data_IF_636067689159
#
_entry.id   IF_636067689159
#
_cell.length_a   1.000
_cell.length_b   1.000
_cell.length_c   1.000
_cell.angle_alpha   90.00
_cell.angle_beta   90.00
_cell.angle_gamma   90.00
#
_symmetry.space_group_name_H-M   'P 1'
#
loop_
_entity.id
_entity.type
_entity.pdbx_description
1 polymer ?
#
# COMPACT_ATOMS: atom_id res chain seq x y z
N UNK A 1 -12.45 -14.91 -40.18
CA UNK A 1 -13.30 -13.98 -39.88
C UNK A 1 -14.30 -14.15 -38.71
N UNK A 2 -14.08 -14.05 -37.22
CA UNK A 2 -14.67 -13.75 -36.21
C UNK A 2 -14.18 -13.41 -34.66
N UNK A 3 -14.30 -12.53 -34.36
CA UNK A 3 -13.91 -12.09 -32.89
C UNK A 3 -13.88 -12.44 -31.63
N UNK A 4 -13.41 -12.58 -30.82
CA UNK A 4 -13.52 -12.98 -29.69
C UNK A 4 -14.24 -12.53 -28.80
N UNK A 5 -15.76 -12.56 -28.59
CA UNK A 5 -16.70 -11.70 -27.85
C UNK A 5 -17.48 -13.01 -27.06
N UNK A 6 -17.24 -14.25 -26.96
CA UNK A 6 -18.16 -15.09 -26.14
C UNK A 6 -18.00 -16.10 -25.46
N UNK A 7 -16.88 -15.75 -24.83
CA UNK A 7 -16.37 -16.62 -23.29
C UNK A 7 -17.08 -16.09 -21.71
N UNK A 8 -17.45 -14.63 -22.09
CA UNK A 8 -18.17 -13.35 -21.18
C UNK A 8 -20.03 -14.03 -20.29
N UNK A 9 -20.28 -14.88 -21.01
CA UNK A 9 -21.91 -15.96 -20.77
C UNK A 9 -21.92 -16.90 -20.39
N UNK A 10 -21.00 -17.44 -19.76
CA UNK A 10 -21.42 -19.19 -19.50
C UNK A 10 -21.27 -19.33 -18.15
N UNK A 11 -20.83 -18.25 -17.01
CA UNK A 11 -21.29 -18.01 -15.60
C UNK A 11 -21.84 -17.38 -14.87
N UNK A 12 -23.06 -16.82 -15.65
CA UNK A 12 -24.62 -16.68 -15.12
C UNK A 12 -25.77 -17.12 -15.40
N UNK A 13 -25.78 -18.67 -15.25
CA UNK A 13 -27.39 -18.98 -15.09
C UNK A 13 -26.73 -20.51 -14.53
N UNK A 14 -26.57 -20.85 -13.40
CA UNK A 14 -26.52 -22.02 -12.78
C UNK A 14 -26.77 -21.65 -11.37
N UNK A 15 -28.10 -20.88 -10.88
CA UNK A 15 -28.52 -21.06 -9.28
C UNK A 15 -29.88 -20.52 -9.45
N UNK A 16 -30.49 -21.16 -9.75
CA UNK A 16 -32.41 -20.85 -9.77
C UNK A 16 -32.93 -21.64 -10.48
N UNK A 17 -33.65 -22.75 -9.47
CA UNK A 17 -34.71 -24.17 -9.48
C UNK A 17 -34.11 -25.16 -9.02
N UNK A 18 -34.23 -25.79 -7.30
CA UNK A 18 -34.18 -27.06 -6.93
C UNK A 18 -34.76 -26.39 -5.29
N UNK A 19 -36.27 -25.60 -5.22
CA UNK A 19 -36.56 -26.14 -3.85
C UNK A 19 -36.78 -27.59 -3.60
N UNK A 20 -36.51 -27.43 -2.00
CA UNK A 20 -36.72 -29.04 -1.10
C UNK A 20 -35.35 -30.30 -1.41
N UNK A 21 -35.12 -30.17 -0.72
CA UNK A 21 -34.84 -31.46 0.33
C UNK A 21 -33.96 -31.18 1.62
N UNK A 22 -34.58 -31.86 2.31
CA UNK A 22 -34.50 -32.18 3.81
C UNK A 22 -32.69 -32.48 4.27
N UNK A 23 -32.36 -32.11 5.24
CA UNK A 23 -30.89 -32.06 6.23
C UNK A 23 -30.69 -34.06 6.25
N UNK A 24 -29.36 -33.80 5.25
CA UNK A 24 -28.61 -35.14 5.65
C UNK A 24 -27.52 -35.40 4.42
N UNK A 25 -26.46 -35.62 4.58
CA UNK A 25 -25.78 -36.01 3.70
C UNK A 25 -24.33 -34.83 3.41
N UNK A 26 -24.10 -34.15 4.34
CA UNK A 26 -22.54 -33.48 4.51
C UNK A 26 -21.75 -34.95 5.01
N UNK A 27 -20.79 -35.10 4.37
CA UNK A 27 -19.67 -36.55 4.58
C UNK A 27 -19.11 -37.04 3.45
N UNK A 28 -19.84 -37.46 2.39
CA UNK A 28 -19.69 -38.42 1.04
C UNK A 28 -19.53 -37.65 -0.29
N UNK A 29 -18.31 -36.86 -0.38
CA UNK A 29 -17.82 -36.18 -1.47
C UNK A 29 -16.51 -35.75 -1.64
N UNK A 30 -15.34 -36.11 -0.17
CA UNK A 30 -14.04 -36.55 -0.54
C UNK A 30 -13.57 -37.63 -0.78
N UNK A 31 -13.80 -38.50 -1.65
CA UNK A 31 -13.53 -39.57 -1.92
C UNK A 31 -13.80 -40.16 -3.38
N UNK A 32 -13.01 -39.58 -4.46
CA UNK A 32 -13.31 -40.06 -5.54
C UNK A 32 -12.00 -39.58 -6.54
N UNK A 33 -11.15 -39.58 -6.02
CA UNK A 33 -10.18 -39.36 -7.03
C UNK A 33 -8.51 -40.02 -6.43
N UNK A 34 -7.55 -41.13 -7.38
CA UNK A 34 -6.62 -41.87 -7.27
C UNK A 34 -7.02 -43.34 -6.85
N UNK A 35 -7.56 -44.17 -7.73
CA UNK A 35 -7.21 -45.57 -7.99
C UNK A 35 -6.48 -45.92 -8.77
N UNK A 36 -5.75 -46.84 -8.98
CA UNK A 36 -4.44 -47.51 -9.70
C UNK A 36 -3.40 -47.26 -8.78
N UNK A 37 -2.98 -48.68 -8.02
CA UNK A 37 -2.56 -49.57 -7.77
C UNK A 37 -1.26 -50.43 -8.37
N UNK A 38 -1.09 -51.03 -7.05
CA UNK A 38 -0.12 -52.59 -7.25
C UNK A 38 0.39 -52.57 -5.70
N UNK A 39 1.05 -53.58 -5.20
CA UNK A 39 0.59 -54.59 -4.01
C UNK A 39 2.09 -54.34 -4.10
N UNK A 40 2.62 -54.79 -2.62
CA UNK A 40 3.60 -55.52 -1.77
C UNK A 40 4.18 -55.18 -0.71
N UNK A 41 3.92 -55.89 0.97
CA UNK A 41 4.41 -56.50 1.61
C UNK A 41 4.80 -54.91 3.19
N UNK A 42 3.97 -55.32 4.00
CA UNK A 42 4.41 -55.19 5.24
C UNK A 42 5.92 -55.53 5.97
N UNK A 43 5.96 -54.26 7.11
CA UNK A 43 6.97 -54.19 8.10
C UNK A 43 6.42 -53.03 8.62
N UNK A 44 6.40 -53.71 10.21
CA UNK A 44 5.36 -53.37 11.02
C UNK A 44 7.44 -53.18 12.11
N UNK A 45 7.30 -51.89 12.63
CA UNK A 45 8.28 -51.29 13.46
C UNK A 45 7.46 -49.84 14.53
N UNK A 46 7.92 -49.61 15.18
CA UNK A 46 7.35 -48.91 16.42
C UNK A 46 7.48 -47.12 16.61
N UNK A 47 6.61 -46.66 16.93
CA UNK A 47 6.77 -45.26 17.32
C UNK A 47 7.75 -44.99 18.69
N UNK A 48 8.14 -44.37 18.53
CA UNK A 48 7.69 -43.03 19.46
C UNK A 48 8.24 -41.38 19.43
N UNK A 49 7.55 -40.46 19.26
CA UNK A 49 8.04 -39.00 19.59
C UNK A 49 7.36 -38.15 18.27
N UNK A 50 6.60 -36.78 19.44
CA UNK A 50 5.73 -35.92 18.12
C UNK A 50 6.89 -35.10 18.47
N UNK A 51 7.34 -34.50 17.02
CA UNK A 51 7.59 -32.69 16.67
C UNK A 51 6.21 -32.60 15.72
N UNK A 52 5.82 -31.77 16.20
CA UNK A 52 5.00 -30.69 15.56
C UNK A 52 5.39 -29.82 14.29
N UNK A 53 6.38 -30.40 13.25
CA UNK A 53 6.32 -29.82 12.17
C UNK A 53 6.16 -29.14 11.22
N UNK A 54 6.38 -27.59 11.55
CA UNK A 54 5.64 -26.33 10.69
C UNK A 54 5.52 -27.01 9.66
N UNK A 55 4.08 -27.01 8.72
CA UNK A 55 3.62 -26.89 7.76
C UNK A 55 3.98 -25.90 6.48
N UNK A 56 5.17 -26.37 6.05
CA UNK A 56 5.17 -25.42 4.76
C UNK A 56 4.92 -25.01 3.68
N UNK A 57 4.10 -24.38 3.52
CA UNK A 57 3.29 -24.22 1.93
C UNK A 57 4.29 -23.27 0.82
N UNK A 58 5.12 -24.43 0.22
CA UNK A 58 5.83 -23.59 -0.85
C UNK A 58 5.16 -23.31 -1.74
N UNK A 59 4.95 -21.86 -2.25
CA UNK A 59 4.72 -21.71 -3.93
C UNK A 59 5.69 -21.18 -4.25
N UNK A 60 6.17 -20.74 -5.33
CA UNK A 60 7.16 -19.89 -6.12
C UNK A 60 8.53 -19.84 -5.15
N UNK A 61 9.07 -20.44 -4.29
CA UNK A 61 10.25 -20.63 -4.05
C UNK A 61 11.05 -19.40 -2.82
N UNK A 62 10.03 -18.79 -2.70
CA UNK A 62 10.14 -17.54 -1.72
C UNK A 62 9.74 -18.14 -0.15
N UNK A 63 10.74 -17.98 0.58
CA UNK A 63 10.29 -17.91 2.07
C UNK A 63 9.19 -17.22 2.46
N UNK A 64 8.40 -17.74 3.14
CA UNK A 64 7.06 -16.75 3.19
C UNK A 64 7.51 -16.46 4.71
N UNK A 65 8.09 -15.18 4.34
CA UNK A 65 8.19 -13.86 5.81
C UNK A 65 6.99 -13.80 6.29
N UNK A 66 6.40 -14.35 7.68
CA UNK A 66 5.02 -14.01 7.72
C UNK A 66 5.70 -12.27 8.70
N UNK A 67 5.32 -11.41 7.82
CA UNK A 67 5.17 -9.98 8.27
C UNK A 67 4.19 -9.51 7.68
N UNK A 68 3.27 -8.91 7.37
CA UNK A 68 2.36 -7.40 7.25
C UNK A 68 3.27 -6.66 6.98
N UNK A 69 2.61 -5.36 6.66
CA UNK A 69 3.10 -3.84 6.65
C UNK A 69 3.23 -3.59 8.55
N UNK A 70 3.55 -3.81 9.12
CA UNK A 70 3.97 -3.92 10.97
C UNK A 70 3.22 -2.10 11.11
N UNK A 71 3.97 -0.96 10.09
CA UNK A 71 3.27 0.36 10.62
C UNK A 71 2.88 0.90 9.30
N UNK A 72 1.44 1.39 9.21
CA UNK A 72 0.92 2.89 8.46
C UNK A 72 0.82 4.18 8.53
N UNK A 73 1.42 4.55 8.40
CA UNK A 73 1.92 6.23 8.36
C UNK A 73 0.97 7.30 7.14
N UNK A 74 0.09 7.72 7.53
CA UNK A 74 -0.79 8.24 6.36
C UNK A 74 -0.27 10.21 7.01
N UNK A 75 -0.19 10.38 5.50
CA UNK A 75 0.80 11.98 5.59
C UNK A 75 -0.47 12.17 4.80
N UNK A 76 -1.25 13.89 4.99
CA UNK A 76 -2.34 14.61 4.11
C UNK A 76 -1.49 16.10 4.73
N UNK A 77 -1.51 17.00 3.43
CA UNK A 77 -1.75 18.34 3.16
C UNK A 77 -2.93 19.18 3.08
N UNK A 78 -3.54 20.13 3.63
CA UNK A 78 -4.46 20.80 3.70
C UNK A 78 -4.63 22.43 3.26
N UNK A 79 -4.88 22.79 2.89
CA UNK A 79 -5.24 24.62 3.21
C UNK A 79 -6.51 24.57 4.45
N UNK A 80 -6.06 25.65 4.91
CA UNK A 80 -7.35 26.26 6.25
C UNK A 80 -8.38 25.80 6.22
N UNK A 81 -9.10 25.61 4.81
CA UNK A 81 -10.60 25.42 5.01
C UNK A 81 -10.86 23.95 4.93
N UNK A 82 -9.34 22.69 4.83
CA UNK A 82 -9.39 21.41 4.72
C UNK A 82 -9.41 20.71 3.11
N UNK A 83 -9.21 21.82 2.73
CA UNK A 83 -8.72 20.94 1.00
C UNK A 83 -7.81 20.69 1.01
N UNK A 84 -7.66 19.45 0.03
CA UNK A 84 -6.27 18.68 0.08
C UNK A 84 -5.53 19.21 -1.68
N UNK A 85 -6.68 19.77 -2.20
CA UNK A 85 -6.02 19.96 -3.94
C UNK A 85 -7.00 21.60 -4.12
N UNK A 86 -6.74 22.24 -5.37
CA UNK A 86 -7.63 23.19 -5.52
C UNK A 86 -7.87 22.81 -6.93
N UNK A 87 -9.00 22.62 -7.32
CA UNK A 87 -9.56 22.21 -8.36
C UNK A 87 -9.68 23.35 -9.34
N UNK A 88 -9.43 24.48 -9.39
CA UNK A 88 -9.76 25.80 -10.31
C UNK A 88 -8.88 25.33 -11.25
N UNK A 89 -8.53 26.66 -12.39
CA UNK A 89 -7.88 26.08 -13.33
C UNK A 89 -6.22 26.32 -13.14
N UNK A 90 -6.26 27.49 -12.22
CA UNK A 90 -5.16 28.23 -11.55
C UNK A 90 -4.36 26.90 -10.60
N UNK A 91 -3.74 26.39 -10.59
CA UNK A 91 -3.21 25.06 -9.87
C UNK A 91 -2.23 26.03 -9.24
N UNK A 92 -2.39 26.25 -7.51
CA UNK A 92 -1.75 26.40 -6.83
C UNK A 92 -0.47 25.04 -6.69
N UNK A 93 0.59 25.20 -7.17
CA UNK A 93 1.95 24.11 -7.32
C UNK A 93 1.53 23.34 -5.70
N UNK A 94 2.94 23.23 -5.45
CA UNK A 94 3.48 23.20 -3.74
C UNK A 94 3.03 23.73 -2.53
N UNK A 95 2.35 23.89 -1.65
CA UNK A 95 1.20 25.21 -1.12
C UNK A 95 1.60 25.05 0.29
N UNK A 96 2.72 24.07 1.04
CA UNK A 96 3.08 24.05 1.92
C UNK A 96 4.61 24.69 1.99
N UNK A 97 4.96 25.00 3.44
CA UNK A 97 6.52 25.33 3.61
C UNK A 97 7.51 24.64 3.29
N UNK A 98 8.88 24.94 3.32
CA UNK A 98 9.67 24.24 2.85
C UNK A 98 10.10 23.39 4.39
N UNK A 99 9.86 23.89 5.37
CA UNK A 99 10.57 22.98 6.50
C UNK A 99 8.78 21.85 6.65
N UNK A 100 8.02 21.98 6.27
CA UNK A 100 6.91 20.74 6.02
C UNK A 100 7.70 19.87 5.09
N UNK A 101 7.90 20.65 4.24
CA UNK A 101 8.35 19.41 2.65
C UNK A 101 9.84 19.07 3.30
N UNK A 102 10.78 19.46 4.07
CA UNK A 102 11.63 19.07 5.01
C UNK A 102 11.26 17.83 5.39
N UNK A 103 10.33 18.03 6.67
CA UNK A 103 9.86 16.77 7.24
C UNK A 103 9.33 15.91 6.71
N UNK A 104 8.17 15.95 5.96
CA UNK A 104 7.48 14.84 4.44
C UNK A 104 8.84 13.93 3.96
N UNK A 105 10.15 14.63 3.32
CA UNK A 105 10.92 13.72 2.99
C UNK A 105 11.83 13.23 4.58
N UNK A 106 11.89 13.21 5.19
CA UNK A 106 12.43 12.44 6.60
C UNK A 106 11.42 11.59 6.91
N UNK A 107 10.19 11.33 6.82
CA UNK A 107 9.19 10.70 6.84
C UNK A 107 9.32 9.58 5.91
N UNK A 108 9.51 9.94 4.90
CA UNK A 108 10.08 8.93 3.35
C UNK A 108 11.18 7.95 3.51
N UNK A 109 12.07 8.71 4.04
CA UNK A 109 13.38 8.15 4.50
C UNK A 109 13.21 6.89 5.23
N UNK A 110 12.41 7.10 6.63
CA UNK A 110 12.13 6.29 7.46
C UNK A 110 11.37 5.25 7.38
N UNK A 111 10.48 5.36 6.07
CA UNK A 111 9.58 4.48 5.32
C UNK A 111 10.28 3.62 4.53
N UNK A 112 9.76 2.43 4.14
CA UNK A 112 10.39 0.97 3.50
C UNK A 112 9.39 1.31 2.07
N UNK A 113 8.68 1.97 2.32
CA UNK A 113 7.44 2.20 0.93
C UNK A 113 6.89 3.46 1.32
N UNK A 114 6.19 4.15 0.20
CA UNK A 114 5.77 5.31 0.06
C UNK A 114 4.71 4.90 -1.44
N UNK A 115 3.03 5.16 -0.60
CA UNK A 115 2.19 5.18 -1.25
C UNK A 115 1.45 5.90 -1.86
N UNK A 116 1.09 6.13 -3.01
CA UNK A 116 -0.40 6.86 -3.99
C UNK A 116 -1.09 6.31 -4.51
N UNK A 117 -2.31 6.81 -4.72
CA UNK A 117 -3.50 6.63 -5.56
C UNK A 117 -3.00 6.88 -7.05
N UNK A 118 -3.18 6.23 -8.29
CA UNK A 118 -2.72 7.06 -9.51
C UNK A 118 -3.10 7.90 -10.03
N UNK A 119 -4.79 8.69 -9.35
CA UNK A 119 -4.69 10.27 -9.72
C UNK A 119 -3.42 11.02 -9.31
N UNK A 120 -3.16 10.91 -8.07
CA UNK A 120 -1.90 11.78 -7.56
C UNK A 120 -1.02 11.63 -8.55
N UNK A 121 -0.49 10.41 -9.37
CA UNK A 121 0.74 10.31 -10.33
C UNK A 121 0.38 10.95 -11.34
N UNK A 122 -1.23 11.15 -12.07
CA UNK A 122 -1.57 11.53 -13.36
C UNK A 122 -1.13 13.28 -12.55
N UNK A 123 -1.64 13.97 -11.75
CA UNK A 123 -2.04 14.85 -11.76
C UNK A 123 -0.48 16.01 -11.15
N UNK A 124 0.12 15.03 -10.51
CA UNK A 124 1.40 16.16 -10.26
C UNK A 124 2.94 15.62 -10.75
N UNK A 125 2.43 14.25 -11.70
CA UNK A 125 3.75 13.30 -11.90
C UNK A 125 5.37 13.40 -10.18
N UNK A 126 4.37 12.46 -9.68
CA UNK A 126 5.36 12.80 -8.24
C UNK A 126 6.46 11.82 -8.49
N UNK A 127 7.50 12.46 -7.95
CA UNK A 127 8.76 11.10 -8.07
C UNK A 127 8.75 10.43 -6.94
N UNK A 128 8.03 10.89 -6.17
CA UNK A 128 7.75 9.71 -4.67
C UNK A 128 9.38 9.52 -4.07
N UNK A 129 10.38 10.51 -4.35
CA UNK A 129 11.67 10.22 -3.54
C UNK A 129 12.32 10.82 -2.49
N UNK A 130 13.44 10.61 -1.52
CA UNK A 130 14.02 11.96 -0.75
C UNK A 130 14.96 12.38 -1.47
N UNK A 131 15.47 13.81 -1.36
CA UNK A 131 15.70 14.67 -2.00
C UNK A 131 15.87 15.67 -1.86
N UNK A 132 15.28 16.29 -0.09
CA UNK A 132 15.68 17.44 0.86
C UNK A 132 16.67 17.29 1.80
N UNK A 133 16.40 15.67 2.34
CA UNK A 133 17.48 15.35 3.37
C UNK A 133 18.80 14.88 2.84
N UNK A 134 19.89 14.43 3.65
CA UNK A 134 20.84 13.28 3.55
C UNK A 134 20.28 11.58 3.29
N UNK A 135 20.08 11.69 2.27
CA UNK A 135 19.92 9.76 2.45
C UNK A 135 21.29 8.93 2.97
N UNK A 136 20.46 7.57 4.12
CA UNK A 136 21.30 6.73 4.71
C UNK A 136 22.07 6.30 3.61
N UNK A 137 23.60 5.96 3.90
CA UNK A 137 24.48 5.83 2.80
C UNK A 137 24.01 3.51 3.06
N UNK A 138 23.65 2.87 1.85
CA UNK A 138 23.13 1.58 1.76
C UNK A 138 24.58 0.53 1.81
N UNK A 139 26.08 0.92 1.69
CA UNK A 139 27.04 0.38 1.96
C UNK A 139 28.18 1.21 2.88
N UNK A 140 28.27 0.71 3.46
CA UNK A 140 29.53 0.54 4.58
C UNK A 140 31.14 0.56 4.19
N UNK A 141 30.92 1.01 2.85
CA UNK A 141 32.49 0.53 1.99
C UNK A 141 32.84 2.23 1.61
N UNK A 142 33.63 2.18 2.73
CA UNK A 142 34.35 3.75 2.41
C UNK A 142 34.69 4.36 1.11
N UNK A 143 35.41 3.23 0.57
CA UNK A 143 36.52 3.49 -1.00
C UNK A 143 35.22 3.57 -1.61
N UNK A 144 34.24 3.03 -1.99
CA UNK A 144 32.92 3.28 -3.19
C UNK A 144 32.31 4.49 -3.08
N UNK A 145 32.41 5.62 -1.84
CA UNK A 145 31.62 6.16 -1.31
C UNK A 145 32.76 7.19 -1.99
N UNK A 146 33.73 7.49 -1.85
CA UNK A 146 34.76 8.40 -2.36
C UNK A 146 34.97 8.38 -4.29
N UNK A 147 34.40 7.55 -4.57
CA UNK A 147 34.51 7.26 -5.46
C UNK A 147 32.76 8.27 -6.53
N UNK A 148 32.09 7.67 -5.46
CA UNK A 148 30.43 8.20 -5.81
C UNK A 148 30.38 9.35 -5.86
N UNK A 149 31.48 10.13 -4.88
CA UNK A 149 31.38 12.20 -4.82
C UNK A 149 32.06 12.45 -5.96
N UNK A 150 32.74 11.83 -6.95
CA UNK A 150 33.30 12.29 -8.30
C UNK A 150 31.81 11.63 -9.37
N UNK A 151 31.22 10.55 -9.29
CA UNK A 151 29.83 10.71 -10.49
C UNK A 151 28.78 11.22 -10.02
N UNK A 152 28.96 12.71 -11.33
CA UNK A 152 27.80 13.81 -10.77
C UNK A 152 26.37 13.12 -11.87
N UNK A 153 26.55 12.05 -11.88
CA UNK A 153 25.89 11.70 -13.57
C UNK A 153 24.41 10.90 -13.03
N UNK A 154 24.70 10.63 -11.58
CA UNK A 154 23.20 9.97 -10.70
C UNK A 154 23.85 9.46 -9.26
N UNK A 155 23.69 10.84 -8.36
CA UNK A 155 23.82 10.22 -6.86
C UNK A 155 23.14 9.61 -6.20
N UNK A 156 21.79 9.67 -6.61
CA UNK A 156 20.67 9.53 -5.90
C UNK A 156 20.34 7.40 -6.51
N UNK A 157 20.91 6.63 -7.26
CA UNK A 157 21.07 5.47 -7.84
C UNK A 157 21.47 4.73 -6.91
N UNK A 158 22.31 4.75 -5.97
CA UNK A 158 23.17 4.05 -4.88
C UNK A 158 22.66 4.61 -3.01
N UNK A 159 21.44 4.98 -3.53
CA UNK A 159 20.92 5.43 -1.57
C UNK A 159 20.18 5.45 -1.29
N UNK A 160 19.74 4.54 -0.02
CA UNK A 160 18.14 4.15 0.25
C UNK A 160 17.11 4.74 -0.07
N UNK A 161 16.55 4.31 -1.34
CA UNK A 161 14.96 5.21 -1.63
C UNK A 161 14.16 4.33 -0.80
N UNK A 162 13.06 4.57 -0.82
CA UNK A 162 11.64 4.10 -0.07
C UNK A 162 11.06 3.71 -1.73
N UNK A 163 10.86 2.49 -1.51
CA UNK A 163 10.15 1.66 -2.54
C UNK A 163 8.88 2.27 -2.87
N UNK A 164 8.38 2.80 -4.01
CA UNK A 164 7.08 3.35 -4.81
C UNK A 164 6.30 2.61 -4.64
N UNK A 165 5.03 2.95 -4.46
CA UNK A 165 3.87 2.03 -4.65
C UNK A 165 2.65 2.60 -5.06
N UNK A 166 2.50 2.25 -6.12
CA UNK A 166 1.08 2.97 -6.80
C UNK A 166 -0.44 2.39 -7.00
N UNK A 167 -1.26 2.48 -5.99
CA UNK A 167 -2.65 1.97 -6.87
C UNK A 167 -3.50 2.61 -7.84
N UNK A 168 -2.73 1.26 -9.22
CA UNK A 168 -4.16 1.79 -10.47
C UNK A 168 -5.20 0.20 -10.39
N UNK A 169 -6.18 0.08 -9.77
CA UNK A 169 -6.86 -0.39 -9.61
C UNK A 169 -6.98 -1.31 -11.34
N UNK A 170 -7.53 -0.51 -11.60
CA UNK A 170 -7.95 -0.74 -13.77
C UNK A 170 -6.47 -0.99 -14.65
N UNK A 171 -5.34 -0.91 -14.31
CA UNK A 171 -3.89 -0.89 -14.83
C UNK A 171 -4.28 -0.09 -15.74
N UNK A 172 -4.62 1.77 -15.67
CA UNK A 172 -4.89 2.30 -17.13
C UNK A 172 -3.86 3.18 -17.32
N UNK A 173 -2.94 3.52 -16.31
CA UNK A 173 -1.36 4.37 -16.25
C UNK A 173 -0.82 4.07 -17.85
N UNK A 174 -0.62 5.29 -18.58
CA UNK A 174 0.74 4.93 -19.64
C UNK A 174 2.00 5.09 -18.79
N UNK A 175 2.50 4.12 -18.10
CA UNK A 175 3.91 4.26 -17.36
C UNK A 175 4.79 4.73 -18.48
N UNK A 176 4.93 5.32 -19.21
CA UNK A 176 5.66 5.77 -20.50
C UNK A 176 5.96 7.37 -20.12
N UNK A 177 5.02 7.45 -19.65
CA UNK A 177 4.60 9.42 -19.68
C UNK A 177 4.93 9.90 -18.35
N UNK A 178 5.43 8.74 -16.92
CA UNK A 178 5.56 9.56 -15.94
C UNK A 178 6.68 8.96 -14.98
N UNK A 179 7.67 9.59 -13.88
CA UNK A 179 8.59 9.69 -13.75
C UNK A 179 8.89 8.66 -13.14
N UNK A 180 7.38 8.02 -11.76
CA UNK A 180 7.45 6.94 -11.25
C UNK A 180 8.15 5.61 -12.10
N UNK A 181 8.27 5.15 -13.41
CA UNK A 181 8.36 4.16 -14.35
C UNK A 181 9.42 4.65 -15.08
N UNK A 182 9.96 5.57 -15.25
CA UNK A 182 11.22 6.45 -16.31
C UNK A 182 12.20 7.00 -15.28
N UNK A 183 12.50 7.21 -14.23
CA UNK A 183 13.71 7.37 -13.69
C UNK A 183 15.06 5.98 -13.10
N UNK A 184 14.29 4.80 -13.17
CA UNK A 184 15.31 3.35 -13.01
C UNK A 184 14.75 3.02 -11.30
N UNK A 185 14.29 3.99 -10.56
CA UNK A 185 13.86 3.33 -9.33
C UNK A 185 12.88 2.46 -9.18
N UNK A 186 13.17 1.99 -7.90
CA UNK A 186 12.13 0.75 -7.90
C UNK A 186 10.51 1.26 -7.68
N UNK A 187 9.74 0.80 -8.66
CA UNK A 187 8.20 0.77 -8.29
C UNK A 187 7.21 -0.67 -8.33
N UNK A 188 6.54 0.01 -7.44
CA UNK A 188 5.49 -1.38 -6.98
C UNK A 188 4.15 -0.88 -7.75
N UNK A 189 3.28 -1.35 -8.98
CA UNK A 189 2.06 -0.91 -9.40
C UNK A 189 1.04 -1.96 -8.92
N UNK A 190 0.51 -1.81 -8.15
CA UNK A 190 -0.66 -2.56 -7.67
C UNK A 190 -2.07 -2.46 -8.29
N UNK A 191 -2.62 -3.51 -8.83
CA UNK A 191 -4.09 -3.49 -9.72
C UNK A 191 -5.00 -4.27 -9.34
N UNK A 192 -6.11 -4.54 -9.61
CA UNK A 192 -6.90 -5.67 -10.01
C UNK A 192 -6.64 -6.88 -10.37
N UNK A 193 -6.97 -8.17 -9.99
CA UNK A 193 -6.57 -8.99 -10.64
C UNK A 193 -7.23 -10.48 -9.87
N UNK A 194 -8.40 -10.93 -10.04
CA UNK A 194 -8.77 -12.11 -9.67
C UNK A 194 -8.00 -12.82 -8.77
N UNK A 195 -6.85 -13.39 -9.48
CA UNK A 195 -5.44 -14.85 -9.35
C UNK A 195 -4.59 -14.48 -8.54
N UNK A 196 -4.57 -13.30 -7.88
CA UNK A 196 -3.15 -12.54 -7.28
C UNK A 196 -2.28 -12.87 -7.68
N UNK A 197 -1.61 -12.17 -8.61
CA UNK A 197 -0.23 -12.54 -9.51
C UNK A 197 0.73 -10.99 -9.57
N UNK A 198 2.64 -11.66 -9.20
CA UNK A 198 3.66 -10.68 -9.26
C UNK A 198 4.13 -11.21 -10.57
N UNK A 199 4.58 -9.75 -11.06
CA UNK A 199 5.42 -10.08 -12.29
C UNK A 199 6.56 -8.68 -12.36
N UNK A 200 6.88 -8.88 -13.69
CA UNK A 200 7.96 -7.67 -13.77
C UNK A 200 7.51 -7.40 -15.66
N UNK A 201 7.69 -6.56 -16.31
CA UNK A 201 7.36 -6.22 -17.76
C UNK A 201 8.78 -5.67 -18.15
N UNK A 202 9.33 -6.42 -19.12
CA UNK A 202 10.39 -6.22 -19.72
C UNK A 202 10.80 -4.66 -20.85
N UNK A 203 9.82 -3.95 -20.63
CA UNK A 203 9.61 -2.53 -21.24
C UNK A 203 9.85 -1.89 -19.72
N UNK A 204 9.37 -2.08 -18.46
CA UNK A 204 9.57 -1.32 -17.09
C UNK A 204 10.19 -2.46 -16.35
N UNK A 205 11.64 -2.44 -16.34
CA UNK A 205 12.27 -3.60 -15.89
C UNK A 205 12.60 -3.21 -13.75
N UNK A 206 12.11 -1.75 -13.73
CA UNK A 206 12.37 -0.93 -12.57
C UNK A 206 10.84 -0.98 -11.77
N UNK A 207 9.78 -1.42 -12.49
CA UNK A 207 8.31 -2.06 -12.43
C UNK A 207 8.16 -3.21 -12.20
N UNK A 208 7.78 -3.43 -10.52
CA UNK A 208 7.27 -4.52 -10.45
C UNK A 208 5.35 -4.51 -10.38
N UNK A 209 4.88 -5.47 -10.90
CA UNK A 209 3.00 -5.59 -11.10
C UNK A 209 2.51 -6.39 -10.21
N UNK A 210 1.53 -5.96 -8.94
CA UNK A 210 0.98 -6.75 -8.09
C UNK A 210 -0.36 -6.99 -8.13
N UNK A 211 -0.79 -7.52 -9.32
CA UNK A 211 -2.35 -8.20 -9.11
C UNK A 211 -3.26 -9.05 -7.81
N UNK A 212 -4.17 -8.18 -7.08
CA UNK A 212 -5.07 -8.49 -6.16
C UNK A 212 -6.59 -8.40 -6.48
N UNK A 213 -6.85 -9.71 -5.98
CA UNK A 213 -8.48 -9.84 -6.23
C UNK A 213 -9.79 -8.76 -6.05
N UNK A 214 -10.67 -8.13 -5.97
CA UNK A 214 -11.23 -7.13 -6.30
C UNK A 214 -11.87 -7.35 -4.49
N UNK A 215 -11.99 -6.28 -3.41
CA UNK A 215 -12.77 -6.07 -2.49
C UNK A 215 -13.86 -6.82 -2.13
N UNK A 216 -14.28 -8.24 -1.33
CA UNK A 216 -15.52 -8.54 -1.09
C UNK A 216 -15.93 -7.88 0.39
N UNK A 217 -17.11 -6.70 -0.32
CA UNK A 217 -17.82 -6.24 0.82
C UNK A 217 -18.95 -7.30 1.84
N UNK A 218 -19.36 -8.09 0.98
CA UNK A 218 -20.72 -9.25 2.08
C UNK A 218 -20.50 -10.19 0.53
N UNK A 219 -20.80 -11.44 0.68
CA UNK A 219 -21.14 -13.00 0.60
C UNK A 219 -21.22 -12.70 -1.01
N UNK A 220 -21.63 -11.70 -1.83
CA UNK A 220 -21.84 -11.75 -3.26
C UNK A 220 -21.07 -10.55 -4.19
N UNK A 221 -21.01 -9.78 -3.83
CA UNK A 221 -20.74 -8.27 -4.23
C UNK A 221 -19.10 -8.23 -4.29
N UNK A 222 -18.29 -8.68 -5.50
CA UNK A 222 -17.08 -7.81 -5.20
C UNK A 222 -17.07 -6.39 -5.49
N UNK A 223 -15.96 -5.78 -4.70
CA UNK A 223 -16.38 -4.23 -4.99
C UNK A 223 -15.56 -3.69 -6.48
N UNK A 224 -15.67 -2.57 -6.87
CA UNK A 224 -14.76 -1.92 -7.65
C UNK A 224 -13.76 -1.33 -7.08
N UNK A 225 -13.20 -1.65 -6.03
CA UNK A 225 -11.70 -1.32 -5.12
C UNK A 225 -11.07 -2.34 -4.26
N UNK A 226 -9.46 -2.35 -4.40
CA UNK A 226 -8.82 -3.10 -3.58
C UNK A 226 -9.26 -3.07 -2.07
N UNK A 227 -8.96 -3.83 -1.53
CA UNK A 227 -8.64 -4.16 0.12
C UNK A 227 -7.42 -3.28 0.43
N UNK A 228 -7.19 -2.58 1.19
CA UNK A 228 -6.11 -1.72 2.12
C UNK A 228 -5.50 -2.43 3.10
N UNK A 229 -6.13 -3.53 3.66
CA UNK A 229 -5.82 -4.60 4.30
C UNK A 229 -4.59 -5.97 3.60
N UNK A 230 -5.07 -6.37 2.04
CA UNK A 230 -4.62 -7.09 1.29
C UNK A 230 -3.45 -6.14 1.05
N UNK A 231 -3.66 -5.24 0.30
CA UNK A 231 -2.46 -4.48 -0.35
C UNK A 231 -0.97 -4.55 1.03
N UNK A 232 -1.26 -4.13 2.35
CA UNK A 232 -0.63 -4.06 3.35
C UNK A 232 0.11 -5.53 3.55
N UNK A 233 -0.72 -6.06 3.25
CA UNK A 233 -0.78 -8.30 3.98
C UNK A 233 0.86 -8.39 2.71
N UNK A 234 0.54 -8.31 1.61
CA UNK A 234 1.21 -8.57 0.16
C UNK A 234 2.37 -7.89 0.06
N UNK A 235 2.26 -6.30 0.78
CA UNK A 235 3.62 -5.76 0.71
C UNK A 235 4.38 -5.95 1.39
N UNK A 236 4.01 -6.43 2.50
CA UNK A 236 4.77 -6.70 3.94
C UNK A 236 5.53 -8.40 3.31
N UNK A 237 4.95 -9.32 3.18
CA UNK A 237 5.16 -10.92 2.92
C UNK A 237 5.86 -10.90 1.71
N UNK A 238 5.34 -10.14 0.30
CA UNK A 238 6.10 -10.47 -0.82
C UNK A 238 7.15 -9.69 -1.20
N UNK A 239 7.38 -8.17 -0.75
CA UNK A 239 8.20 -6.65 -0.43
C UNK A 239 8.77 -6.85 0.28
N UNK A 240 9.15 -7.44 1.48
CA UNK A 240 9.48 -6.63 2.72
C UNK A 240 9.15 -5.31 3.95
N UNK A 241 8.07 -4.78 3.07
CA UNK A 241 8.01 -3.74 3.44
C UNK A 241 7.30 -3.54 4.75
N UNK A 242 8.06 -3.01 5.61
CA UNK A 242 7.22 -3.11 7.45
C UNK A 242 6.88 -1.70 7.41
N UNK A 243 7.19 -0.14 7.15
CA UNK A 243 6.63 0.96 7.01
C UNK A 243 6.39 1.18 6.68
N UNK A 244 4.51 1.58 5.81
CA UNK A 244 4.11 2.03 4.54
C UNK A 244 3.66 3.80 4.84
N UNK A 245 4.17 4.42 4.13
CA UNK A 245 3.78 5.69 4.39
C UNK A 245 2.76 6.01 2.82
N UNK A 246 1.53 6.54 3.53
CA UNK A 246 0.68 6.92 2.57
C UNK A 246 0.52 8.28 2.42
N UNK A 247 1.05 8.45 1.15
CA UNK A 247 0.73 10.01 0.86
C UNK A 247 -0.31 10.71 -0.64
N UNK A 248 -1.71 9.29 -0.54
CA UNK A 248 -2.30 9.12 -1.26
C UNK A 248 -3.55 10.38 -1.36
N UNK A 249 -3.95 10.86 -2.22
CA UNK A 249 -5.04 11.48 -2.50
C UNK A 249 -6.26 11.41 -1.84
N UNK A 250 -7.29 11.88 -1.41
CA UNK A 250 -8.76 11.47 -0.92
C UNK A 250 -9.05 10.12 -0.68
N UNK A 251 -9.53 9.70 -1.82
CA UNK A 251 -9.71 8.21 -2.09
C UNK A 251 -8.91 7.00 -1.59
N UNK A 252 -7.45 7.08 -1.80
CA UNK A 252 -6.43 6.07 -0.88
C UNK A 252 -6.55 6.61 0.42
N UNK A 253 -6.66 7.73 1.21
CA UNK A 253 -6.68 7.93 2.62
C UNK A 253 -7.49 7.56 2.69
N UNK A 254 -8.94 7.78 2.17
CA UNK A 254 -10.21 7.10 3.00
C UNK A 254 -10.11 5.75 3.23
N UNK A 255 -9.78 4.85 1.77
CA UNK A 255 -9.81 3.58 1.59
C UNK A 255 -9.16 3.37 3.58
N UNK A 256 -7.74 3.57 3.68
CA UNK A 256 -6.49 2.77 5.01
C UNK A 256 -7.32 3.64 5.73
N UNK A 257 -8.20 4.46 6.18
CA UNK A 257 -8.57 5.23 7.19
C UNK A 257 -10.13 4.07 7.70
N UNK A 258 -11.09 3.87 6.52
CA UNK A 258 -12.20 3.50 6.79
C UNK A 258 -11.67 1.37 6.86
N UNK A 259 -10.64 0.74 6.50
CA UNK A 259 -10.10 -0.32 6.50
C UNK A 259 -9.17 -0.21 7.86
N UNK A 260 -9.57 0.80 8.37
CA UNK A 260 -8.94 1.23 9.89
C UNK A 260 -7.52 0.47 9.96
N UNK A 261 -6.12 0.83 8.68
CA UNK A 261 -4.73 0.37 8.11
C UNK A 261 -4.13 1.63 8.95
N UNK A 262 -4.54 2.33 9.08
CA UNK A 262 -3.27 3.01 9.70
C UNK A 262 -3.02 3.79 11.32
N UNK A 263 -2.14 3.95 11.42
CA UNK A 263 -1.44 3.33 12.76
C UNK A 263 -1.00 4.99 12.94
N UNK A 264 -0.39 5.58 12.69
CA UNK A 264 -0.02 7.38 12.67
C UNK A 264 -1.03 8.15 11.61
N UNK A 265 -1.52 9.29 11.64
CA UNK A 265 -1.30 10.46 10.84
C UNK A 265 -0.72 12.01 11.24
N UNK A 266 0.05 12.38 10.02
CA UNK A 266 0.23 13.83 10.08
C UNK A 266 -0.16 14.91 9.07
N UNK A 267 -1.28 15.64 9.42
CA UNK A 267 -2.20 16.47 9.31
C UNK A 267 -1.23 17.76 8.97
N UNK A 268 -0.69 18.36 8.16
CA UNK A 268 -0.15 19.78 7.71
C UNK A 268 -1.04 20.69 7.01
N UNK A 269 -1.20 21.49 8.00
CA UNK A 269 -2.23 22.80 7.54
C UNK A 269 -1.48 24.17 6.71
N UNK A 270 -1.60 24.46 5.41
CA UNK A 270 -0.74 25.35 5.57
C UNK A 270 -2.34 26.93 5.74
N UNK A 271 -1.70 28.22 5.74
CA UNK A 271 -2.21 28.89 6.09
C UNK A 271 -2.80 29.81 4.78
N UNK A 272 -3.10 29.09 3.37
CA UNK A 272 -3.62 29.59 2.25
C UNK A 272 -5.18 29.02 2.73
N UNK A 273 -5.71 29.57 1.08
CA UNK A 273 -6.91 29.00 0.95
C UNK A 273 -6.87 28.64 -0.62
N UNK A 274 -7.84 28.00 -0.92
CA UNK A 274 -7.60 27.37 -2.16
C UNK A 274 -9.50 27.91 -2.65
N UNK A 275 -9.15 28.09 -3.69
CA UNK A 275 -10.59 28.75 -5.21
C UNK A 275 -11.62 28.10 -4.89
N UNK A 276 -11.10 26.40 -5.12
CA UNK A 276 -12.40 25.73 -5.26
C UNK A 276 -11.74 24.28 -4.75
N UNK A 277 -11.47 24.01 -3.48
CA UNK A 277 -11.00 23.34 -2.33
C UNK A 277 -11.66 22.00 -3.13
N UNK A 278 -10.67 20.55 -3.43
CA UNK A 278 -11.06 19.06 -2.65
C UNK A 278 -11.50 18.99 -1.53
N UNK A 279 -12.11 18.71 -0.77
CA UNK A 279 -12.36 18.53 0.56
C UNK A 279 -12.00 16.59 0.54
N UNK A 280 -11.17 16.96 2.05
CA UNK A 280 -10.99 15.49 2.34
C UNK A 280 -12.73 15.00 3.12
N UNK A 281 -13.42 14.40 2.21
CA UNK A 281 -14.97 14.20 2.91
C UNK A 281 -14.65 13.01 3.71
N UNK A 282 -15.43 12.92 4.63
CA UNK A 282 -15.49 11.39 5.64
C UNK A 282 -16.28 10.57 5.04
N UNK A 283 -16.28 9.50 4.75
CA UNK A 283 -17.15 8.24 4.47
C UNK A 283 -18.29 8.40 5.01
N UNK A 284 -18.67 8.79 6.70
CA UNK A 284 -19.96 9.40 7.51
C UNK A 284 -20.37 10.35 6.87
N UNK A 285 -21.51 10.71 7.12
CA UNK A 285 -22.13 12.09 7.29
C UNK A 285 -22.94 12.27 7.92
N UNK A 286 -21.97 11.87 9.50
CA UNK A 286 -22.79 12.70 10.77
C UNK A 286 -21.66 13.60 11.33
N UNK A 287 -21.85 14.71 10.76
CA UNK A 287 -20.50 15.78 10.92
C UNK A 287 -20.36 15.97 12.60
N UNK A 288 -20.11 14.99 13.34
CA UNK A 288 -19.89 14.94 14.77
C UNK A 288 -18.42 14.73 14.93
N UNK A 289 -17.56 13.79 13.91
CA UNK A 289 -16.21 13.02 14.41
C UNK A 289 -15.38 12.87 13.22
N UNK A 290 -14.59 13.23 13.24
CA UNK A 290 -12.88 13.66 12.44
C UNK A 290 -12.64 12.55 12.16
N UNK A 291 -12.48 11.81 10.30
CA UNK A 291 -12.40 10.79 9.70
C UNK A 291 -11.23 10.17 10.64
N UNK A 292 -10.45 10.92 11.10
CA UNK A 292 -9.56 9.85 11.53
C UNK A 292 -9.48 9.35 13.54
N UNK A 293 -10.82 9.75 13.98
CA UNK A 293 -11.11 9.37 15.16
C UNK A 293 -12.16 8.55 14.92
N UNK A 294 -12.93 8.39 13.57
CA UNK A 294 -13.75 7.56 13.12
C UNK A 294 -12.49 6.07 12.87
N UNK A 295 -11.95 6.25 12.42
CA UNK A 295 -10.80 5.17 12.06
C UNK A 295 -9.96 4.96 13.65
N UNK A 296 -10.39 5.32 14.94
CA UNK A 296 -9.60 5.41 16.23
C UNK A 296 -8.35 5.65 16.15
N UNK A 297 -7.99 6.52 15.85
CA UNK A 297 -6.80 7.67 15.94
C UNK A 297 -7.00 8.73 16.76
N UNK A 298 -6.09 9.16 18.20
CA UNK A 298 -6.03 10.08 18.60
C UNK A 298 -5.53 11.72 18.39
N UNK A 299 -5.74 12.51 18.53
CA UNK A 299 -4.71 13.66 18.39
C UNK A 299 -3.63 13.62 19.81
N UNK A 300 -2.60 13.66 19.30
CA UNK A 300 -1.48 13.39 20.49
C UNK A 300 -0.59 14.71 20.24
N UNK A 301 -0.56 15.70 19.35
CA UNK A 301 0.09 16.90 19.63
C UNK A 301 0.02 18.00 18.53
N UNK A 302 0.04 19.47 18.63
CA UNK A 302 -0.10 20.28 17.44
C UNK A 302 1.32 21.47 17.53
N UNK A 303 1.79 21.43 16.49
CA UNK A 303 2.97 22.16 16.42
C UNK A 303 2.95 23.13 15.28
N UNK A 304 3.74 23.94 15.19
CA UNK A 304 4.27 25.07 14.01
C UNK A 304 5.57 24.44 13.21
N UNK A 305 5.31 24.30 12.13
CA UNK A 305 6.38 24.10 10.72
C UNK A 305 6.58 25.15 10.19
N UNK A 306 7.16 26.36 10.33
CA UNK A 306 7.64 27.73 9.74
C UNK A 306 6.11 28.32 9.94
N UNK A 307 5.73 28.45 8.52
CA UNK A 307 4.22 28.79 9.10
C UNK A 307 3.25 27.77 8.56
N UNK A 308 3.56 26.81 8.79
CA UNK A 308 2.07 25.32 8.61
C UNK A 308 2.11 25.22 9.95
N UNK A 309 0.73 24.90 10.08
CA UNK A 309 0.58 24.16 11.45
C UNK A 309 0.59 21.98 10.96
N UNK A 310 1.43 21.62 12.30
CA UNK A 310 1.02 20.23 11.73
C UNK A 310 0.27 19.55 13.21
N UNK A 311 -0.87 18.88 13.02
CA UNK A 311 -1.38 17.75 14.16
C UNK A 311 -0.80 16.10 13.72
N UNK A 312 -0.62 15.97 14.86
CA UNK A 312 -0.11 14.70 15.12
C UNK A 312 -0.99 13.71 15.14
N UNK A 313 -1.44 12.73 15.05
CA UNK A 313 -2.70 11.55 15.23
C UNK A 313 -1.75 10.17 15.21
N UNK A 314 -2.41 9.40 16.46
CA UNK A 314 -1.42 8.25 17.18
C UNK A 314 -3.06 6.91 17.34
N UNK A 315 -2.83 6.14 16.80
CA UNK A 315 -3.42 4.77 17.54
C UNK A 315 -3.34 4.84 19.07
N UNK A 316 -4.34 4.65 19.90
CA UNK A 316 -4.28 4.85 21.41
C UNK A 316 -3.07 3.14 21.81
N UNK A 317 -2.30 3.71 22.78
CA UNK A 317 -1.41 2.75 22.96
C UNK A 317 -0.18 2.55 22.22
N UNK A 318 -0.20 2.99 20.78
CA UNK A 318 1.05 2.97 20.08
C UNK A 318 1.75 4.37 20.68
N UNK A 319 3.01 4.03 20.73
CA UNK A 319 3.86 5.01 21.26
C UNK A 319 3.91 5.90 19.55
N UNK A 320 4.06 7.38 20.17
CA UNK A 320 4.94 8.21 18.53
C UNK A 320 6.30 7.29 19.21
N UNK A 321 6.74 7.30 17.87
CA UNK A 321 8.36 6.74 18.13
C UNK A 321 9.75 7.90 18.62
N UNK A 322 9.46 8.58 19.25
CA UNK A 322 9.92 9.58 20.02
C UNK A 322 9.04 9.56 21.57
N UNK A 323 9.36 9.06 22.56
CA UNK A 323 9.42 9.36 23.77
C UNK A 323 11.24 9.30 24.46
N UNK A 324 11.70 10.11 24.69
CA UNK A 324 11.81 11.40 25.49
C UNK A 324 12.15 12.68 24.44
N UNK A 325 12.48 12.28 23.06
CA UNK A 325 12.52 14.09 22.53
C UNK A 325 11.28 14.30 21.95
N UNK A 326 11.32 15.97 21.92
CA UNK A 326 10.20 16.68 21.94
C UNK A 326 9.98 15.78 20.41
N UNK A 327 8.80 16.29 19.64
CA UNK A 327 8.01 15.97 18.57
C UNK A 327 8.46 16.69 17.33
N UNK A 328 9.00 17.96 17.28
CA UNK A 328 9.66 18.43 16.64
C UNK A 328 11.04 17.79 16.46
N UNK A 329 11.52 16.59 16.89
CA UNK A 329 12.93 16.07 16.42
C UNK A 329 12.15 14.38 15.87
N UNK A 330 11.41 14.11 15.88
CA UNK A 330 10.63 13.07 15.28
C UNK A 330 11.00 13.22 13.37
N UNK A 331 11.14 12.85 12.54
CA UNK A 331 11.24 13.32 11.03
C UNK A 331 10.35 14.49 10.37
#
# INVERSE_FOLDING_TARGET
>A
MLGPGYFFIILIIACQECHSFSSTNLVALRRAAFSHGSDSRRAKVDRPGQNDSGYVDIVDGYQKVNSSVHGVTLKIAIDKQGGVADLSSEKLGRFTCGASLDMVHRLRRCSDGVLVGKATVVEDDCSLTVRRVPLDIVDHNEELLEQDRNDKRNPQKRRQQPVRVVIDSRKTLDLSKYTIAQDGLRTIIVHMNPTCVRYTSDEFPNVEFLGLPPRIESEMKPCSTLSSQEICEKLGSLFGIQHLMVEGGPQTANSFLRERMVDRAIIVRAPIAFRKPLLWEPWSSSQTSSPLEEAGLACVGTEMSGVDTIEYWSRPGNGWPSDPNPLSTWP
#
